data_IF_681286622514
#
_entry.id   IF_681286622514
#
_cell.length_a   1.000
_cell.length_b   1.000
_cell.length_c   1.000
_cell.angle_alpha   90.00
_cell.angle_beta   90.00
_cell.angle_gamma   90.00
#
_symmetry.space_group_name_H-M   'P 1'
#
loop_
_entity.id
_entity.type
_entity.pdbx_description
1 polymer ?
#
# COMPACT_ATOMS: atom_id res chain seq x y z
N UNK A 1 5.82 -10.97 -27.67
CA UNK A 1 3.96 -10.29 -27.31
C UNK A 1 3.95 -11.21 -26.14
N UNK A 2 3.58 -12.35 -26.00
CA UNK A 2 3.51 -12.96 -24.73
C UNK A 2 4.54 -12.60 -23.53
N UNK A 3 5.80 -13.03 -23.92
CA UNK A 3 7.43 -12.27 -23.03
C UNK A 3 6.62 -11.11 -22.76
N UNK A 4 6.34 -9.58 -23.17
CA UNK A 4 5.99 -8.73 -22.75
C UNK A 4 4.67 -8.66 -21.54
N UNK A 5 4.01 -9.58 -21.81
CA UNK A 5 2.57 -9.66 -20.96
C UNK A 5 3.39 -10.20 -19.74
N UNK A 6 3.95 -11.67 -19.86
CA UNK A 6 4.61 -11.76 -18.56
C UNK A 6 5.78 -11.02 -17.73
N UNK A 7 6.27 -9.95 -18.58
CA UNK A 7 7.08 -9.03 -17.42
C UNK A 7 5.83 -7.80 -16.88
N UNK A 8 4.96 -7.93 -17.30
CA UNK A 8 3.75 -6.84 -17.45
C UNK A 8 2.73 -7.62 -16.05
N UNK A 9 2.85 -8.56 -15.57
CA UNK A 9 1.89 -9.22 -14.57
C UNK A 9 2.40 -9.08 -13.29
N UNK A 10 3.58 -8.73 -12.82
CA UNK A 10 3.62 -8.15 -11.77
C UNK A 10 2.89 -7.09 -11.29
N UNK A 11 3.04 -6.25 -12.15
CA UNK A 11 2.31 -4.75 -12.21
C UNK A 11 0.58 -4.95 -11.81
N UNK A 12 -0.06 -5.70 -13.10
CA UNK A 12 -1.62 -6.01 -12.47
C UNK A 12 -1.29 -6.88 -11.33
N UNK A 13 -0.64 -7.46 -11.08
CA UNK A 13 -0.65 -8.06 -9.40
C UNK A 13 -0.75 -7.72 -8.18
N UNK A 14 0.17 -6.08 -8.30
CA UNK A 14 0.18 -5.26 -7.39
C UNK A 14 -0.90 -4.59 -7.84
N UNK A 15 -1.88 -4.45 -8.87
CA UNK A 15 -2.94 -3.75 -8.82
C UNK A 15 -4.10 -4.15 -8.18
N UNK A 16 -4.32 -5.69 -8.63
CA UNK A 16 -5.42 -6.62 -8.49
C UNK A 16 -4.94 -6.58 -6.50
N UNK A 17 -4.04 -6.59 -6.26
CA UNK A 17 -3.54 -6.84 -4.69
C UNK A 17 -4.32 -5.56 -3.73
N UNK A 18 -4.07 -4.09 -4.31
CA UNK A 18 -4.27 -3.24 -3.51
C UNK A 18 -5.91 -2.87 -3.58
N UNK A 19 -6.65 -3.05 -4.81
CA UNK A 19 -7.67 -3.23 -5.68
C UNK A 19 -8.54 -3.97 -4.36
N UNK A 20 -8.28 -4.95 -4.02
CA UNK A 20 -8.61 -6.31 -2.70
C UNK A 20 -8.58 -5.68 -1.76
N UNK A 21 -7.39 -5.20 -1.01
CA UNK A 21 -7.68 -4.18 0.25
C UNK A 21 -8.27 -3.15 0.22
N UNK A 22 -8.99 -2.27 -1.41
CA UNK A 22 -9.76 -1.18 -0.96
C UNK A 22 -11.06 -1.85 -0.84
N UNK A 23 -11.49 -2.97 -1.78
CA UNK A 23 -12.55 -3.34 -1.74
C UNK A 23 -13.36 -4.20 -0.13
N UNK A 24 -12.30 -4.22 0.48
CA UNK A 24 -12.72 -4.85 2.00
C UNK A 24 -13.62 -3.47 2.49
N UNK A 25 -13.39 -2.26 2.01
CA UNK A 25 -14.40 -1.17 2.90
C UNK A 25 -15.10 -0.53 2.30
N UNK A 26 -15.57 -1.07 0.87
CA UNK A 26 -16.48 -0.37 0.07
C UNK A 26 -17.98 -1.57 0.33
N UNK A 27 -18.81 -1.30 0.78
CA UNK A 27 -20.16 -1.57 1.31
C UNK A 27 -20.91 -1.48 -0.55
N UNK A 28 -20.61 -0.70 -1.23
CA UNK A 28 -21.59 -0.87 -3.00
C UNK A 28 -21.42 -2.14 -3.50
N UNK A 29 -22.96 -2.72 -3.75
CA UNK A 29 -23.11 -4.17 -4.27
C UNK A 29 -22.51 -4.31 -5.48
N UNK A 30 -22.71 -3.08 -6.24
CA UNK A 30 -22.26 -2.60 -8.24
C UNK A 30 -20.58 -3.10 -7.60
N UNK A 31 -20.25 -2.38 -6.96
CA UNK A 31 -18.68 -2.43 -7.15
C UNK A 31 -18.04 -3.42 -6.50
N UNK A 32 -18.41 -4.45 -5.60
CA UNK A 32 -18.27 -5.72 -5.42
C UNK A 32 -18.55 -6.77 -6.67
N UNK A 33 -19.80 -6.94 -7.46
CA UNK A 33 -19.99 -7.11 -8.19
C UNK A 33 -19.01 -7.25 -9.65
N UNK A 34 -18.95 -5.50 -9.89
CA UNK A 34 -17.52 -5.51 -11.20
C UNK A 34 -16.36 -5.94 -10.44
N UNK A 35 -16.12 -5.77 -9.09
CA UNK A 35 -14.66 -6.34 -9.19
C UNK A 35 -14.89 -7.94 -9.24
N UNK A 36 -15.57 -8.68 -8.84
CA UNK A 36 -15.35 -10.06 -8.38
C UNK A 36 -15.49 -10.77 -10.19
N UNK A 37 -16.08 -9.79 -10.87
CA UNK A 37 -15.78 -10.10 -12.68
C UNK A 37 -14.91 -10.07 -12.72
N UNK A 38 -14.09 -8.81 -12.53
CA UNK A 38 -12.49 -8.10 -12.99
C UNK A 38 -11.42 -9.38 -12.02
N UNK A 39 -11.79 -9.29 -11.23
CA UNK A 39 -11.04 -10.58 -10.29
C UNK A 39 -10.98 -12.02 -10.90
N UNK A 40 -11.78 -12.49 -11.74
CA UNK A 40 -12.20 -13.97 -12.31
C UNK A 40 -11.61 -13.99 -13.18
N UNK A 41 -11.60 -12.69 -14.22
CA UNK A 41 -10.85 -12.91 -15.42
C UNK A 41 -9.05 -12.58 -15.26
N UNK A 42 -9.00 -12.18 -13.92
CA UNK A 42 -7.47 -12.22 -13.56
C UNK A 42 -7.29 -13.47 -13.22
N UNK A 43 -7.50 -14.60 -12.42
CA UNK A 43 -7.61 -15.87 -12.32
C UNK A 43 -7.64 -16.40 -13.59
N UNK A 44 -8.17 -16.15 -13.83
CA UNK A 44 -8.49 -17.23 -15.52
C UNK A 44 -6.78 -16.66 -16.22
N UNK A 45 -6.39 -15.34 -16.06
CA UNK A 45 -5.05 -15.09 -17.09
C UNK A 45 -3.99 -16.12 -16.33
N UNK A 46 -3.65 -15.76 -14.99
CA UNK A 46 -2.64 -16.52 -14.05
C UNK A 46 -2.91 -17.63 -14.41
N UNK A 47 -4.30 -18.47 -14.61
CA UNK A 47 -4.37 -20.14 -14.99
C UNK A 47 -3.45 -20.40 -16.28
N UNK A 48 -3.76 -19.39 -17.15
CA UNK A 48 -3.63 -19.70 -18.75
C UNK A 48 -2.04 -19.45 -18.77
N UNK A 49 -1.62 -18.06 -18.04
CA UNK A 49 -0.24 -18.13 -18.06
C UNK A 49 0.62 -19.50 -17.56
N UNK A 50 0.05 -19.67 -16.44
CA UNK A 50 0.50 -21.27 -15.54
C UNK A 50 0.72 -22.32 -16.38
N UNK A 51 -0.66 -22.71 -17.43
CA UNK A 51 -0.09 -23.70 -18.41
C UNK A 51 0.61 -23.15 -19.58
N UNK A 52 0.99 -22.00 -19.76
CA UNK A 52 1.73 -21.55 -20.36
C UNK A 52 3.32 -22.30 -20.36
N UNK A 53 3.74 -21.64 -19.53
CA UNK A 53 4.82 -21.45 -18.70
C UNK A 53 5.63 -23.04 -18.72
N UNK A 54 4.32 -24.00 -18.06
CA UNK A 54 4.22 -24.98 -17.82
C UNK A 54 4.40 -25.95 -18.99
N UNK A 55 4.77 -25.10 -20.34
CA UNK A 55 4.43 -26.35 -21.88
C UNK A 55 3.64 -26.54 -22.79
N UNK A 56 2.10 -25.84 -22.37
CA UNK A 56 1.21 -25.56 -23.21
C UNK A 56 1.14 -24.50 -24.13
N UNK A 57 1.74 -24.72 -25.17
CA UNK A 57 2.52 -23.36 -25.86
C UNK A 57 1.08 -23.10 -27.16
N UNK A 58 -0.01 -24.11 -27.18
CA UNK A 58 -0.92 -23.81 -28.21
C UNK A 58 -1.67 -22.54 -28.81
N UNK A 59 -1.89 -22.15 -29.88
CA UNK A 59 -2.28 -21.01 -30.10
C UNK A 59 -3.30 -20.27 -29.25
N UNK A 60 -4.70 -21.47 -28.84
CA UNK A 60 -5.46 -21.30 -28.33
C UNK A 60 -5.00 -20.58 -26.65
N UNK A 61 -4.06 -21.58 -26.45
CA UNK A 61 -3.83 -21.01 -25.48
C UNK A 61 -3.52 -19.19 -24.83
N UNK A 62 -2.25 -18.94 -25.90
CA UNK A 62 -1.93 -17.49 -25.99
C UNK A 62 -3.03 -16.78 -26.67
N UNK A 63 -4.30 -17.12 -27.20
CA UNK A 63 -4.87 -16.22 -27.85
C UNK A 63 -5.79 -15.93 -26.48
N UNK A 64 -5.88 -17.11 -25.15
CA UNK A 64 -6.61 -16.45 -24.27
C UNK A 64 -5.79 -15.42 -23.35
N UNK A 65 -4.51 -15.99 -22.84
CA UNK A 65 -3.70 -14.95 -22.59
C UNK A 65 -3.51 -13.64 -22.94
N UNK A 66 -3.94 -13.52 -24.43
CA UNK A 66 -3.59 -11.86 -24.96
C UNK A 66 -4.98 -11.44 -24.88
N UNK A 67 -5.96 -11.91 -24.73
CA UNK A 67 -7.75 -11.63 -25.11
C UNK A 67 -7.88 -10.91 -23.18
N UNK A 68 -7.40 -12.04 -22.18
CA UNK A 68 -7.87 -12.06 -20.87
C UNK A 68 -6.49 -10.73 -20.30
N UNK A 69 -5.31 -10.61 -20.59
CA UNK A 69 -4.32 -9.33 -20.50
C UNK A 69 -5.25 -8.39 -21.09
N UNK A 70 -5.92 -8.06 -21.94
CA UNK A 70 -5.71 -6.93 -22.63
C UNK A 70 -7.68 -6.35 -21.73
N UNK A 71 -8.26 -7.42 -21.91
CA UNK A 71 -9.47 -7.05 -20.98
C UNK A 71 -9.14 -6.74 -19.46
N UNK A 72 -8.28 -7.39 -19.02
CA UNK A 72 -8.07 -6.94 -17.74
C UNK A 72 -7.36 -5.31 -17.55
N UNK A 73 -6.84 -5.01 -18.39
CA UNK A 73 -5.84 -3.95 -18.43
C UNK A 73 -6.98 -2.78 -18.32
N UNK A 74 -7.82 -2.84 -19.25
CA UNK A 74 -9.26 -1.74 -19.40
C UNK A 74 -10.01 -2.46 -18.09
N UNK A 75 -10.51 -3.10 -17.86
CA UNK A 75 -11.19 -3.49 -16.21
C UNK A 75 -10.43 -2.61 -15.22
N UNK A 76 -9.02 -3.10 -14.82
CA UNK A 76 -8.61 -2.45 -13.65
C UNK A 76 -8.30 -1.05 -14.20
N UNK A 77 -7.94 -0.02 -15.10
CA UNK A 77 -8.33 1.44 -15.43
C UNK A 77 -9.71 1.37 -15.22
N UNK A 78 -10.75 1.16 -15.72
CA UNK A 78 -11.66 1.72 -14.86
C UNK A 78 -12.39 1.69 -13.97
N UNK A 79 -11.64 0.62 -13.27
CA UNK A 79 -12.49 0.20 -11.70
C UNK A 79 -11.51 1.35 -10.80
N UNK A 80 -10.14 1.50 -11.43
CA UNK A 80 -9.35 2.33 -10.45
C UNK A 80 -10.08 3.97 -10.61
N UNK A 81 -10.64 4.21 -12.16
CA UNK A 81 -11.24 6.01 -11.90
C UNK A 81 -12.88 5.68 -11.57
N UNK A 82 -13.63 4.53 -11.12
CA UNK A 82 -14.39 4.10 -10.08
C UNK A 82 -14.40 4.36 -8.35
N UNK A 83 -12.63 4.20 -7.91
CA UNK A 83 -12.09 4.26 -7.09
C UNK A 83 -11.97 5.69 -6.31
N UNK A 84 -11.45 6.66 -7.42
CA UNK A 84 -10.51 7.63 -7.48
C UNK A 84 -11.55 9.31 -6.48
N UNK A 85 -13.13 8.71 -6.78
CA UNK A 85 -13.82 9.43 -6.20
C UNK A 85 -14.06 9.22 -4.57
N UNK A 86 -13.92 7.88 -4.21
CA UNK A 86 -14.04 6.83 -2.72
C UNK A 86 -12.88 7.78 -2.24
N UNK A 87 -11.39 7.54 -2.87
CA UNK A 87 -10.38 7.53 -1.68
C UNK A 87 -9.53 8.46 -2.60
N UNK A 88 -8.55 9.28 -1.51
CA UNK A 88 -7.91 10.04 -1.75
C UNK A 88 -6.56 9.98 -2.59
N UNK A 89 -6.24 10.44 -3.76
CA UNK A 89 -4.83 10.14 -4.59
C UNK A 89 -3.60 10.07 -3.95
N UNK A 90 -3.63 10.56 -2.40
CA UNK A 90 -2.15 10.04 -1.79
C UNK A 90 -2.37 8.54 -0.95
N UNK A 91 -3.43 7.98 -1.24
CA UNK A 91 -3.74 6.50 -0.82
C UNK A 91 -3.16 5.64 -1.87
N UNK A 92 -3.54 5.99 -3.34
CA UNK A 92 -3.23 5.55 -4.16
C UNK A 92 -1.45 5.63 -4.40
N UNK A 93 -1.01 6.88 -4.87
CA UNK A 93 1.06 6.92 -4.55
C UNK A 93 1.24 6.03 -3.29
N UNK A 94 0.34 6.38 -2.15
CA UNK A 94 0.95 5.44 -0.95
C UNK A 94 1.36 3.77 -1.69
N UNK A 95 0.18 3.02 -2.22
CA UNK A 95 0.13 1.48 -2.71
C UNK A 95 0.72 1.47 -3.21
N UNK A 96 0.53 2.62 -4.49
CA UNK A 96 1.97 1.82 -5.43
C UNK A 96 3.25 1.81 -5.28
N UNK A 97 3.66 2.70 -4.08
CA UNK A 97 5.20 2.59 -3.60
C UNK A 97 5.65 1.20 -2.75
N UNK A 98 4.42 0.46 -2.58
CA UNK A 98 4.34 -0.77 -1.46
C UNK A 98 5.60 -1.61 -2.38
N UNK A 99 5.92 -2.52 -1.98
CA UNK A 99 6.48 -3.92 -2.94
C UNK A 99 5.13 -5.32 -2.80
N UNK A 100 5.48 -6.00 -3.93
CA UNK A 100 4.15 -7.09 -3.61
C UNK A 100 4.33 -8.00 -2.09
N UNK A 101 5.61 -8.12 -1.81
CA UNK A 101 5.43 -8.72 -0.29
C UNK A 101 4.23 -7.50 0.85
N UNK A 102 5.06 -6.49 0.76
CA UNK A 102 4.38 -5.84 1.76
C UNK A 102 2.93 -5.26 1.47
N UNK A 103 2.28 -5.44 -0.13
CA UNK A 103 0.95 -5.39 -0.06
C UNK A 103 0.44 -6.67 0.53
N UNK A 104 0.87 -7.68 -0.01
CA UNK A 104 0.57 -9.16 0.77
C UNK A 104 0.35 -8.90 2.26
N UNK A 105 1.19 -8.51 2.96
CA UNK A 105 1.11 -8.21 4.67
C UNK A 105 0.07 -7.25 5.13
N UNK A 106 -0.43 -5.84 4.08
CA UNK A 106 -1.20 -5.10 4.50
C UNK A 106 -2.03 -5.90 3.81
N UNK A 107 -2.63 -6.77 3.43
CA UNK A 107 -3.99 -7.20 3.21
C UNK A 107 -4.49 -8.07 4.12
N UNK A 108 -3.17 -8.63 4.46
CA UNK A 108 -3.91 -9.63 5.37
C UNK A 108 -3.71 -9.47 6.84
N UNK A 109 -3.28 -7.97 7.55
CA UNK A 109 -3.37 -7.29 8.51
C UNK A 109 -4.66 -6.62 8.50
N UNK A 110 -5.19 -5.79 7.37
CA UNK A 110 -6.19 -5.47 6.57
C UNK A 110 -7.84 -6.12 7.56
N UNK A 111 -7.37 -6.95 6.51
CA UNK A 111 -8.51 -8.40 6.67
C UNK A 111 -8.85 -8.76 8.34
N UNK A 112 -7.39 -8.66 8.92
CA UNK A 112 -7.46 -9.14 10.72
C UNK A 112 -8.17 -7.88 11.56
N UNK A 113 -7.83 -7.04 11.18
CA UNK A 113 -8.13 -5.33 11.19
C UNK A 113 -9.78 -5.70 11.53
N UNK A 114 -10.05 -5.60 10.44
CA UNK A 114 -11.35 -5.68 9.52
C UNK A 114 -12.70 -6.67 10.39
N UNK A 115 -11.97 -7.79 10.84
CA UNK A 115 -12.73 -8.59 11.34
C UNK A 115 -13.17 -8.24 12.91
N UNK A 116 -12.11 -7.32 13.81
CA UNK A 116 -12.37 -6.83 14.83
C UNK A 116 -13.22 -5.62 14.90
N UNK A 117 -13.04 -4.59 13.91
CA UNK A 117 -14.28 -3.21 13.77
C UNK A 117 -14.45 -3.70 12.20
N UNK A 118 -15.30 -3.24 11.58
CA UNK A 118 -15.79 -3.01 10.57
C UNK A 118 -15.44 -1.85 9.57
N UNK A 119 -15.71 -0.86 10.41
CA UNK A 119 -15.51 0.58 10.00
C UNK A 119 -14.09 1.48 9.95
N UNK A 120 -13.13 1.98 9.13
CA UNK A 120 -12.16 2.54 9.39
C UNK A 120 -12.49 3.90 10.82
N UNK A 121 -13.12 4.65 10.83
CA UNK A 121 -13.42 5.52 11.90
C UNK A 121 -12.73 4.76 12.62
N UNK A 122 -13.33 3.66 13.41
CA UNK A 122 -13.12 3.36 14.70
C UNK A 122 -11.83 2.70 14.98
N UNK A 123 -10.96 2.27 13.54
CA UNK A 123 -9.86 1.68 13.35
C UNK A 123 -8.87 2.93 13.68
N UNK A 124 -9.02 3.93 12.66
CA UNK A 124 -8.35 5.55 13.25
C UNK A 124 -8.36 5.86 14.56
N UNK A 125 -9.45 5.78 15.29
CA UNK A 125 -9.52 6.45 16.67
C UNK A 125 -8.52 4.98 17.73
N UNK A 126 -8.42 4.47 17.51
CA UNK A 126 -7.94 3.02 17.45
C UNK A 126 -6.26 3.18 17.64
N UNK A 127 -5.84 3.73 16.73
CA UNK A 127 -4.79 3.50 16.30
C UNK A 127 -3.98 5.18 16.48
N UNK A 128 -4.45 6.33 16.83
CA UNK A 128 -4.45 7.12 17.43
C UNK A 128 -3.95 7.27 18.87
N UNK A 129 -4.72 6.41 19.11
CA UNK A 129 -4.55 6.17 21.02
C UNK A 129 -3.27 5.65 20.92
N UNK A 130 -3.24 4.40 20.22
CA UNK A 130 -1.94 3.34 21.09
C UNK A 130 -0.66 3.42 19.90
N UNK A 131 -0.60 4.01 18.81
CA UNK A 131 0.22 4.08 17.99
C UNK A 131 1.46 5.20 18.15
N UNK A 132 0.77 5.97 19.08
CA UNK A 132 1.32 7.92 19.06
C UNK A 132 2.69 7.21 19.98
N UNK A 133 2.57 6.50 20.87
CA UNK A 133 4.13 6.69 21.53
C UNK A 133 4.96 5.57 20.94
N UNK A 134 4.59 4.78 19.91
CA UNK A 134 5.67 4.02 19.33
C UNK A 134 6.36 4.44 18.43
N UNK A 135 5.65 5.27 17.50
CA UNK A 135 5.66 6.49 16.41
C UNK A 135 6.94 7.43 17.12
N UNK A 136 6.73 8.19 18.28
CA UNK A 136 8.01 8.46 18.93
C UNK A 136 9.12 7.81 19.72
N UNK A 137 8.92 6.63 19.98
CA UNK A 137 10.02 6.11 19.95
C UNK A 137 10.94 5.56 19.08
N UNK A 138 10.39 5.17 17.69
CA UNK A 138 10.85 5.18 16.46
C UNK A 138 11.79 6.20 15.48
N UNK A 139 10.82 7.78 16.17
CA UNK A 139 11.23 8.90 14.95
C UNK A 139 13.17 9.38 16.69
N UNK A 140 12.66 8.52 17.63
CA UNK A 140 13.80 9.50 18.43
C UNK A 140 14.97 8.12 18.30
N UNK A 141 15.07 7.02 18.10
CA UNK A 141 15.67 5.80 17.48
C UNK A 141 16.42 6.10 16.10
N UNK A 142 15.47 6.47 15.37
CA UNK A 142 15.51 7.20 13.84
C UNK A 142 16.93 8.73 14.10
N UNK A 143 16.48 8.97 14.71
CA UNK A 143 17.49 10.21 14.80
C UNK A 143 18.86 9.72 15.41
N UNK A 144 18.88 9.00 16.91
CA UNK A 144 19.72 8.51 16.85
C UNK A 144 20.54 7.76 15.93
N UNK A 145 19.96 6.84 14.81
CA UNK A 145 20.60 5.71 13.68
C UNK A 145 21.33 6.90 12.58
N UNK A 146 20.73 7.94 12.56
CA UNK A 146 21.16 8.99 11.33
C UNK A 146 22.25 9.78 11.63
N UNK A 147 22.36 10.14 13.14
CA UNK A 147 23.74 11.25 13.67
C UNK A 147 25.03 10.02 13.54
N UNK A 148 24.62 8.77 13.78
CA UNK A 148 25.66 7.74 13.95
C UNK A 148 26.49 7.41 12.24
N UNK A 149 25.42 7.68 11.67
CA UNK A 149 25.51 6.32 10.45
C UNK A 149 25.39 7.35 9.05
N UNK A 150 25.20 8.85 9.07
CA UNK A 150 25.23 9.76 8.05
C UNK A 150 26.37 10.57 7.96
N UNK A 151 26.70 10.97 7.27
CA UNK A 151 28.06 11.71 6.41
C UNK A 151 27.48 13.25 7.51
N UNK A 152 28.60 13.70 8.11
CA UNK A 152 28.57 15.84 8.44
C UNK A 152 28.10 16.52 7.34
N UNK A 153 27.79 16.12 6.01
CA UNK A 153 27.27 16.88 5.02
C UNK A 153 26.28 16.67 4.60
N UNK A 154 25.66 15.61 4.77
CA UNK A 154 24.31 15.28 4.37
C UNK A 154 23.02 15.40 5.20
N UNK A 155 24.29 15.17 6.74
CA UNK A 155 22.93 15.61 8.22
C UNK A 155 21.91 17.16 7.46
N UNK A 156 22.71 18.06 7.29
CA UNK A 156 22.53 19.22 7.33
C UNK A 156 20.46 18.89 6.18
N UNK A 157 20.23 18.08 5.60
CA UNK A 157 19.36 18.18 4.73
C UNK A 157 18.45 17.38 5.39
N UNK A 158 18.70 16.85 6.63
CA UNK A 158 17.49 15.63 7.05
C UNK A 158 17.06 16.96 8.06
N UNK A 159 15.59 16.41 8.61
CA UNK A 159 14.77 17.61 9.38
C UNK A 159 14.65 17.19 10.64
N UNK A 160 15.50 17.14 11.32
CA UNK A 160 15.84 17.01 12.54
C UNK A 160 14.74 17.84 13.37
N UNK A 161 14.80 19.01 13.42
CA UNK A 161 14.21 19.90 14.18
C UNK A 161 12.30 19.50 14.01
N UNK A 162 11.71 19.22 12.76
CA UNK A 162 10.68 18.63 12.87
C UNK A 162 10.69 17.34 13.48
N UNK A 163 11.42 16.25 13.23
CA UNK A 163 10.94 14.77 14.05
C UNK A 163 11.64 15.61 15.52
N UNK A 164 11.92 16.62 16.32
CA UNK A 164 11.98 16.71 17.42
C UNK A 164 10.48 17.10 18.24
N UNK A 165 10.38 17.98 17.03
CA UNK A 165 8.52 18.76 17.54
C UNK A 165 7.77 17.77 17.18
N UNK A 166 7.33 16.66 16.51
CA UNK A 166 6.83 16.09 16.47
C UNK A 166 6.90 15.03 17.68
N UNK A 167 8.30 14.64 18.56
CA UNK A 167 8.20 13.63 19.12
C UNK A 167 7.82 14.23 20.68
N UNK A 168 7.94 15.72 20.87
CA UNK A 168 7.20 16.50 21.75
C UNK A 168 5.77 16.59 21.93
N UNK A 169 4.87 16.44 21.01
CA UNK A 169 3.42 16.34 21.41
C UNK A 169 3.33 15.57 21.85
N UNK A 170 2.20 16.15 22.68
CA UNK A 170 1.39 15.27 23.67
C UNK A 170 0.68 14.11 23.11
N UNK A 171 -0.17 14.29 21.69
CA UNK A 171 -1.34 12.92 21.08
C UNK A 171 -0.65 13.69 20.14
N UNK A 172 -0.65 12.84 18.79
CA UNK A 172 -0.76 12.94 17.66
C UNK A 172 -2.28 13.13 16.92
N UNK A 173 -2.43 13.93 16.02
CA UNK A 173 -4.07 14.00 15.39
C UNK A 173 -2.90 13.47 13.76
N UNK A 174 -4.20 12.74 13.14
CA UNK A 174 -3.81 12.37 11.98
C UNK A 174 -2.86 13.13 11.16
N UNK A 175 -2.80 14.43 11.10
CA UNK A 175 -1.72 15.24 10.32
C UNK A 175 -0.65 15.14 10.57
N UNK A 176 -0.47 14.42 12.52
CA UNK A 176 1.01 14.66 12.84
C UNK A 176 1.59 13.22 12.36
N UNK A 177 0.41 11.84 12.03
CA UNK A 177 0.90 10.97 11.34
C UNK A 177 1.37 10.94 9.71
N UNK A 178 0.80 11.70 9.08
CA UNK A 178 1.17 12.28 7.83
C UNK A 178 3.09 12.92 7.38
N UNK A 179 2.87 13.54 8.99
CA UNK A 179 4.00 14.41 8.45
C UNK A 179 5.31 13.71 9.25
N UNK A 180 4.93 12.48 9.79
CA UNK A 180 6.03 11.82 10.74
C UNK A 180 6.48 11.17 9.28
N UNK A 181 5.46 9.88 8.71
CA UNK A 181 5.50 9.47 7.49
C UNK A 181 6.74 10.18 6.31
N UNK A 182 6.33 11.22 6.07
CA UNK A 182 6.88 12.35 5.01
C UNK A 182 7.87 12.13 5.41
N UNK A 183 8.43 12.92 6.62
CA UNK A 183 9.86 13.44 7.35
C UNK A 183 10.62 11.58 7.42
N UNK A 184 9.97 10.75 8.06
CA UNK A 184 10.76 9.07 7.43
C UNK A 184 10.97 9.05 6.19
N UNK A 185 10.38 9.08 5.58
CA UNK A 185 10.35 8.74 4.33
C UNK A 185 11.57 9.58 3.67
N UNK A 186 12.09 11.08 3.98
CA UNK A 186 12.49 11.70 3.35
C UNK A 186 14.04 11.49 4.05
N UNK A 187 14.29 11.39 5.51
CA UNK A 187 15.63 10.77 6.11
C UNK A 187 15.82 9.54 5.57
N UNK A 188 15.11 8.49 5.90
CA UNK A 188 15.41 7.24 5.48
C UNK A 188 16.51 7.36 3.69
N UNK A 189 16.21 8.02 2.92
CA UNK A 189 17.15 8.58 1.90
C UNK A 189 18.92 8.61 2.32
N UNK A 190 18.97 9.07 3.52
CA UNK A 190 20.54 9.19 3.69
C UNK A 190 20.81 7.91 4.70
N UNK A 191 20.38 7.12 5.34
CA UNK A 191 20.47 5.74 5.25
C UNK A 191 21.21 4.54 4.31
N UNK A 192 21.99 4.37 4.52
CA UNK A 192 22.77 3.69 3.42
C UNK A 192 22.00 1.96 4.05
N UNK A 193 22.18 1.32 4.84
CA UNK A 193 21.38 0.38 5.10
C UNK A 193 19.86 1.03 5.87
N UNK A 194 18.98 0.34 5.54
CA UNK A 194 17.28 0.55 5.53
C UNK A 194 16.64 -0.53 6.69
N UNK A 195 17.16 -2.17 6.59
CA UNK A 195 17.02 -3.00 7.33
C UNK A 195 16.88 -3.05 8.47
N UNK A 196 17.76 -1.91 8.66
CA UNK A 196 17.63 -2.40 10.45
C UNK A 196 16.22 -1.23 11.09
N UNK A 197 15.47 -0.80 10.21
CA UNK A 197 14.20 0.44 10.60
C UNK A 197 13.30 -0.34 9.69
N UNK A 198 13.21 -1.63 9.00
CA UNK A 198 11.91 -1.89 8.16
C UNK A 198 10.80 -2.26 8.63
N UNK A 199 10.90 -2.98 9.52
CA UNK A 199 9.74 -2.99 10.06
C UNK A 199 8.70 -2.24 11.26
N UNK A 200 9.70 -1.42 11.84
CA UNK A 200 8.48 0.17 11.92
C UNK A 200 8.07 0.76 11.10
N UNK A 201 9.26 1.25 10.03
CA UNK A 201 8.75 1.72 9.13
C UNK A 201 7.91 1.41 7.69
N UNK A 202 7.62 -0.10 7.86
CA UNK A 202 6.42 -0.66 7.64
C UNK A 202 5.27 -0.35 8.40
N UNK A 203 5.12 -0.38 9.72
CA UNK A 203 4.08 -0.50 10.70
C UNK A 203 3.52 1.00 10.42
N UNK A 204 4.81 2.48 10.28
CA UNK A 204 4.54 3.98 9.68
C UNK A 204 3.33 3.62 8.20
N UNK A 205 3.61 2.81 7.40
CA UNK A 205 3.49 3.05 6.32
C UNK A 205 1.87 2.30 6.56
N UNK A 206 1.53 1.37 7.26
CA UNK A 206 0.07 0.71 7.56
C UNK A 206 -0.58 1.83 8.33
N UNK A 207 -0.18 2.54 9.35
CA UNK A 207 -0.94 3.20 10.01
C UNK A 207 -1.48 4.63 8.96
N UNK A 208 -0.41 4.97 8.33
CA UNK A 208 -0.53 6.16 7.19
C UNK A 208 -1.92 5.81 6.22
N UNK A 209 -1.50 3.97 5.83
CA UNK A 209 -3.00 3.46 4.93
C UNK A 209 -4.24 3.70 5.72
N UNK A 210 -4.24 3.87 7.19
CA UNK A 210 -5.69 3.89 7.63
C UNK A 210 -6.14 4.96 7.81
N UNK A 211 -5.29 5.79 8.19
CA UNK A 211 -5.17 7.25 8.00
C UNK A 211 -5.86 7.58 6.71
N UNK A 212 -5.71 7.32 5.59
CA UNK A 212 -6.16 8.33 4.04
C UNK A 212 -7.35 7.30 3.88
N UNK A 213 -7.93 5.85 4.15
CA UNK A 213 -8.36 5.33 3.44
C UNK A 213 -9.47 5.73 4.21
N UNK A 214 -10.10 6.10 5.34
CA UNK A 214 -11.12 6.56 6.33
C UNK A 214 -11.49 7.92 5.92
N UNK A 215 -11.02 8.66 4.53
CA UNK A 215 -11.84 9.79 4.91
C UNK A 215 -13.27 10.40 4.46
N UNK A 216 -13.80 9.06 3.80
CA UNK A 216 -15.05 9.34 3.17
C UNK A 216 -15.81 8.35 3.93
N UNK A 217 -16.97 8.04 4.38
CA UNK A 217 -17.57 7.27 4.71
C UNK A 217 -18.36 6.82 3.63
N UNK A 218 -17.63 5.75 2.54
CA UNK A 218 -18.68 5.13 1.66
C UNK A 218 -19.70 4.15 2.44
N UNK A 219 -21.28 4.76 2.54
CA UNK A 219 -22.35 4.02 2.36
C UNK A 219 -22.68 3.43 1.24
#
# INVERSE_FOLDING_TARGET
MIDSILQNLTKIKKDVIYIDILMNHIVNLMLKEKWQFTRNTYHNLEENVNKYQNGDKTSIIQNYIMNDYETLLQMIYEFKEDLYPIFDSALFLLLDSFTEDELENLQKRTKKLFSISPHFSDLQESLLKDESPKIKIFLNNLIHLLNHHVSSQDVKFIPFEMMHSLIALEQFTKEDYLKAYQITTKALKYLQDKTVVKEEYLQMRLNVFTMLAGEKDVE
#
